data_IF_722955126117
#
_entry.id   IF_722955126117
#
_cell.length_a   1.000
_cell.length_b   1.000
_cell.length_c   1.000
_cell.angle_alpha   90.00
_cell.angle_beta   90.00
_cell.angle_gamma   90.00
#
_symmetry.space_group_name_H-M   'P 1'
#
loop_
_entity.id
_entity.type
_entity.pdbx_description
1 polymer ?
#
# COMPACT_ATOMS: atom_id res chain seq x y z
N UNK A 1 0.76 -24.63 10.79
CA UNK A 1 0.11 -23.43 11.66
C UNK A 1 0.01 -21.70 11.24
N UNK A 2 1.40 -21.58 10.57
CA UNK A 2 2.05 -20.36 10.54
C UNK A 2 1.46 -20.01 9.22
N UNK A 3 1.42 -20.88 8.04
CA UNK A 3 0.54 -21.11 6.39
C UNK A 3 -0.88 -20.37 6.90
N UNK A 4 -1.24 -20.74 7.73
CA UNK A 4 -3.11 -20.27 7.95
C UNK A 4 -2.72 -19.06 8.57
N UNK A 5 -2.08 -18.12 9.40
CA UNK A 5 -1.72 -16.97 9.21
C UNK A 5 -1.39 -16.06 8.64
N UNK A 6 -0.77 -16.41 7.98
CA UNK A 6 -0.16 -15.51 6.56
C UNK A 6 -1.35 -15.48 5.70
N UNK A 7 -1.77 -16.50 4.71
CA UNK A 7 -2.63 -16.58 4.17
C UNK A 7 -4.51 -15.40 4.66
N UNK A 8 -4.66 -16.08 5.93
CA UNK A 8 -5.61 -15.56 6.54
C UNK A 8 -5.06 -13.75 6.88
N UNK A 9 -4.15 -13.43 7.17
CA UNK A 9 -3.83 -11.84 7.51
C UNK A 9 -3.42 -11.17 5.69
N UNK A 10 -2.95 -11.59 5.05
CA UNK A 10 -3.05 -11.55 3.66
C UNK A 10 -4.05 -11.24 3.26
N UNK A 11 -5.06 -11.84 2.92
CA UNK A 11 -6.72 -11.52 2.56
C UNK A 11 -7.39 -10.70 3.31
N UNK A 12 -7.17 -10.55 4.42
CA UNK A 12 -7.96 -9.54 5.81
C UNK A 12 -6.81 -8.00 5.35
N UNK A 13 -5.29 -7.75 4.67
CA UNK A 13 -4.82 -7.33 4.12
C UNK A 13 -5.18 -6.67 3.18
N UNK A 14 -5.54 -7.94 2.11
CA UNK A 14 -5.99 -7.55 0.78
C UNK A 14 -7.74 -7.10 0.96
N UNK A 15 -8.19 -7.88 0.35
CA UNK A 15 -9.53 -7.81 0.42
C UNK A 15 -10.31 -7.47 1.43
N UNK A 16 -10.20 -7.62 2.97
CA UNK A 16 -10.63 -7.12 4.11
C UNK A 16 -10.73 -5.37 4.09
N UNK A 17 -9.47 -4.71 3.88
CA UNK A 17 -9.34 -3.39 3.61
C UNK A 17 -9.79 -3.09 2.35
N UNK A 18 -10.08 -3.04 1.46
CA UNK A 18 -11.14 -3.41 0.03
C UNK A 18 -12.49 -2.58 0.72
N UNK A 19 -12.89 -3.82 1.24
CA UNK A 19 -14.58 -3.71 1.77
C UNK A 19 -14.54 -3.17 2.86
N UNK A 20 -13.65 -2.58 3.49
CA UNK A 20 -13.48 -1.19 4.50
C UNK A 20 -13.74 0.10 3.99
N UNK A 21 -12.90 0.30 3.44
CA UNK A 21 -12.45 1.66 2.18
C UNK A 21 -13.80 1.75 1.41
N UNK A 22 -14.70 0.34 0.84
CA UNK A 22 -15.75 0.99 0.49
C UNK A 22 -17.18 1.38 1.02
N UNK A 23 -16.86 1.24 2.40
CA UNK A 23 -17.80 1.66 3.35
C UNK A 23 -17.58 3.42 3.09
N UNK A 24 -15.95 3.63 3.31
CA UNK A 24 -15.76 5.33 3.47
C UNK A 24 -16.65 5.91 2.13
N UNK A 25 -17.01 5.44 1.31
CA UNK A 25 -17.98 6.06 -0.32
C UNK A 25 -19.27 5.93 0.07
N UNK A 26 -19.63 5.35 1.34
CA UNK A 26 -21.46 5.96 1.89
C UNK A 26 -21.09 7.24 2.22
N UNK A 27 -19.97 7.65 3.24
CA UNK A 27 -19.95 9.24 3.55
C UNK A 27 -20.29 10.43 2.48
N UNK A 28 -21.03 11.56 2.60
CA UNK A 28 -20.87 12.39 2.05
C UNK A 28 -19.42 13.17 1.47
N UNK A 29 -18.94 13.72 0.09
CA UNK A 29 -17.93 14.02 -0.40
C UNK A 29 -17.29 15.17 0.78
N UNK A 30 -17.94 16.12 1.34
CA UNK A 30 -17.62 17.27 2.09
C UNK A 30 -16.61 16.46 3.17
N UNK A 31 -17.25 15.15 3.68
CA UNK A 31 -16.58 14.28 4.86
C UNK A 31 -15.53 13.77 4.21
N UNK A 32 -15.62 12.87 3.04
CA UNK A 32 -14.25 12.77 2.63
C UNK A 32 -13.32 13.62 2.27
N UNK A 33 -13.56 14.67 1.90
CA UNK A 33 -12.05 15.78 1.59
C UNK A 33 -11.76 15.86 2.95
N UNK A 34 -12.03 15.95 3.82
CA UNK A 34 -12.01 16.33 5.52
C UNK A 34 -10.76 15.17 6.01
N UNK A 35 -11.53 13.91 5.81
CA UNK A 35 -10.72 12.57 6.21
C UNK A 35 -9.59 11.76 5.07
N UNK A 36 -9.40 12.29 4.41
CA UNK A 36 -8.75 11.26 3.44
C UNK A 36 -7.21 12.30 3.66
N UNK A 37 -7.32 13.65 4.04
CA UNK A 37 -6.23 13.97 4.06
C UNK A 37 -5.58 13.39 5.40
N UNK A 38 -6.08 13.06 6.48
CA UNK A 38 -6.10 12.73 7.76
C UNK A 38 -5.76 11.02 7.78
N UNK A 39 -6.19 10.52 6.96
CA UNK A 39 -5.82 8.92 6.38
C UNK A 39 -4.66 8.69 6.13
N UNK A 40 -4.22 9.42 5.11
CA UNK A 40 -2.82 9.43 4.57
C UNK A 40 -2.16 9.92 5.67
N UNK A 41 -2.07 10.52 6.07
CA UNK A 41 -0.94 10.82 7.41
C UNK A 41 -0.92 10.28 8.50
N UNK A 42 -2.18 9.35 8.75
CA UNK A 42 -2.08 7.88 9.28
C UNK A 42 -1.04 6.78 8.61
N UNK A 43 -2.01 6.19 7.54
CA UNK A 43 -1.01 5.49 6.75
C UNK A 43 0.10 5.30 7.17
N UNK A 44 0.87 6.79 6.38
CA UNK A 44 2.10 7.25 6.45
C UNK A 44 2.99 7.04 7.77
N UNK A 45 2.37 7.28 9.12
CA UNK A 45 2.65 6.95 10.44
C UNK A 45 2.64 5.59 10.90
N UNK A 46 1.54 4.75 10.19
CA UNK A 46 1.92 3.22 10.50
C UNK A 46 2.99 2.64 10.19
N UNK A 47 3.10 3.34 9.07
CA UNK A 47 4.57 2.74 8.22
C UNK A 47 5.90 2.77 8.44
N UNK A 48 5.75 4.07 8.90
CA UNK A 48 7.34 4.78 9.31
C UNK A 48 7.47 4.07 10.71
N UNK A 49 6.38 3.95 11.23
CA UNK A 49 6.57 3.27 12.76
C UNK A 49 6.84 2.02 13.09
N UNK A 50 5.89 0.99 12.06
CA UNK A 50 6.38 -0.94 11.77
C UNK A 50 7.73 -0.90 10.98
N UNK A 51 8.23 0.18 10.00
CA UNK A 51 9.87 -0.07 9.87
C UNK A 51 10.64 0.53 10.36
N UNK A 52 11.17 1.56 11.68
CA UNK A 52 11.88 1.82 12.04
C UNK A 52 11.53 1.37 13.48
N UNK A 53 10.32 1.31 14.24
CA UNK A 53 10.38 0.03 15.71
C UNK A 53 10.47 -0.93 15.62
N UNK A 54 9.96 -1.91 14.48
CA UNK A 54 9.52 -3.52 14.41
C UNK A 54 10.24 -3.81 13.50
N UNK A 55 10.14 -3.75 12.21
CA UNK A 55 10.85 -4.63 11.20
C UNK A 55 12.70 -4.16 11.12
N UNK A 56 12.82 -2.99 11.09
CA UNK A 56 14.38 -2.59 11.19
C UNK A 56 15.57 -2.99 12.24
N UNK A 57 15.01 -2.63 13.46
CA UNK A 57 15.48 -3.05 14.83
C UNK A 57 15.75 -4.82 15.07
N UNK A 58 14.91 -5.17 14.36
CA UNK A 58 14.02 -6.61 14.64
C UNK A 58 15.65 -7.15 13.88
N UNK A 59 15.43 -7.14 12.13
CA UNK A 59 16.38 -7.34 11.43
C UNK A 59 17.98 -7.28 12.17
N UNK A 60 18.11 -5.93 12.39
CA UNK A 60 19.27 -5.55 13.26
C UNK A 60 19.94 -6.50 14.04
N UNK A 61 18.86 -6.92 14.87
CA UNK A 61 18.76 -7.99 16.19
C UNK A 61 19.29 -9.65 15.61
N UNK A 62 18.45 -9.91 14.87
CA UNK A 62 18.37 -11.50 14.18
C UNK A 62 19.44 -11.55 12.92
N UNK A 63 20.07 -10.90 12.18
CA UNK A 63 21.02 -10.63 11.46
C UNK A 63 22.27 -10.51 12.51
N UNK A 64 22.77 -9.82 13.35
CA UNK A 64 23.66 -9.67 14.03
C UNK A 64 24.76 -8.20 13.33
N UNK A 65 24.19 -7.79 12.03
CA UNK A 65 25.09 -7.15 11.69
C UNK A 65 23.80 -5.45 11.31
N UNK A 66 24.04 -4.61 12.00
CA UNK A 66 23.65 -3.36 11.76
C UNK A 66 24.22 -2.69 10.28
N UNK A 67 25.20 -2.97 10.19
CA UNK A 67 25.60 -2.05 9.02
C UNK A 67 25.12 -2.94 7.74
N UNK A 68 24.99 -4.20 7.53
CA UNK A 68 24.56 -4.85 6.50
C UNK A 68 23.03 -4.23 6.33
N UNK A 69 22.25 -4.84 7.31
CA UNK A 69 20.84 -3.80 7.68
C UNK A 69 20.58 -2.68 7.34
N UNK A 70 21.26 -2.02 7.39
CA UNK A 70 21.11 -0.01 6.71
C UNK A 70 21.50 0.09 5.66
N UNK A 71 22.12 -1.19 5.03
CA UNK A 71 22.37 -0.80 2.86
C UNK A 71 21.63 -1.74 2.75
N UNK A 72 20.92 -2.94 3.37
CA UNK A 72 19.66 -3.17 2.99
C UNK A 72 18.28 -2.23 2.60
N UNK A 73 18.59 -1.33 3.69
CA UNK A 73 17.17 -0.69 3.85
C UNK A 73 17.87 0.58 2.52
N UNK A 74 19.05 1.21 2.72
CA UNK A 74 19.48 2.12 1.42
C UNK A 74 19.14 1.82 0.14
N UNK A 75 19.43 -0.01 -0.10
CA UNK A 75 19.39 -0.55 -1.25
C UNK A 75 17.75 -0.14 -1.54
N UNK A 76 16.81 -1.12 -0.91
CA UNK A 76 15.28 -0.48 -1.10
C UNK A 76 14.97 0.70 -0.89
N UNK A 77 15.59 2.04 -0.40
CA UNK A 77 15.03 3.26 -0.74
C UNK A 77 15.66 3.96 -2.30
N UNK A 78 16.50 3.36 -3.10
CA UNK A 78 16.93 4.00 -3.90
C UNK A 78 16.88 3.06 -5.35
N UNK A 79 16.44 1.81 -4.76
CA UNK A 79 15.20 1.30 -5.83
C UNK A 79 14.20 1.83 -6.14
N UNK A 80 13.44 2.07 -5.09
CA UNK A 80 12.14 2.68 -4.87
C UNK A 80 12.68 4.10 -5.88
N UNK A 81 13.24 5.20 -5.54
CA UNK A 81 13.62 5.90 -5.86
C UNK A 81 13.63 6.40 -7.35
N UNK A 82 14.60 5.34 -7.74
CA UNK A 82 14.50 4.69 -9.04
C UNK A 82 13.16 4.73 -10.26
N UNK A 83 12.39 3.94 -9.40
CA UNK A 83 11.18 3.55 -9.79
C UNK A 83 10.22 4.73 -9.98
N UNK A 84 10.26 5.63 -8.93
CA UNK A 84 8.98 6.98 -8.85
C UNK A 84 9.65 7.55 -10.10
N UNK A 85 11.25 7.48 -10.68
CA UNK A 85 11.96 8.69 -11.27
C UNK A 85 11.60 8.11 -13.37
N UNK A 86 11.01 6.59 -13.04
CA UNK A 86 10.19 5.90 -14.64
C UNK A 86 9.35 6.12 -14.74
N UNK A 87 8.44 6.44 -13.49
CA UNK A 87 7.36 6.46 -13.56
C UNK A 87 6.43 8.05 -14.17
N UNK A 88 7.58 9.13 -13.40
CA UNK A 88 7.28 10.03 -13.72
C UNK A 88 7.67 10.62 -14.73
N UNK A 89 8.24 10.16 -15.56
CA UNK A 89 9.29 10.36 -16.55
C UNK A 89 7.81 10.28 -18.50
N UNK A 90 7.03 10.20 -17.62
CA UNK A 90 6.20 10.88 -18.79
C UNK A 90 5.55 11.96 -18.79
N UNK A 91 6.53 12.53 -19.23
CA UNK A 91 6.35 14.27 -19.41
C UNK A 91 5.71 14.39 -21.23
N UNK A 92 4.84 14.99 -21.13
CA UNK A 92 4.12 15.11 -22.31
C UNK A 92 4.29 16.66 -22.45
N UNK A 93 4.34 17.16 -23.68
CA UNK A 93 4.72 18.83 -23.65
C UNK A 93 3.92 18.91 -24.88
N UNK A 94 3.10 18.58 -25.13
CA UNK A 94 1.58 18.93 -26.08
C UNK A 94 0.51 19.89 -25.70
N UNK A 95 -0.41 20.14 -25.63
CA UNK A 95 -1.61 20.91 -25.42
C UNK A 95 -3.07 19.71 -25.59
N UNK A 96 -2.74 19.12 -26.09
CA UNK A 96 -3.57 17.81 -26.52
C UNK A 96 -3.56 16.44 -26.07
N UNK A 97 -2.91 16.29 -25.13
CA UNK A 97 -2.32 15.00 -24.26
C UNK A 97 -3.56 14.43 -23.45
N UNK A 98 -4.12 13.40 -24.23
CA UNK A 98 -5.57 12.10 -23.71
C UNK A 98 -4.94 11.68 -22.09
N UNK A 99 -4.21 12.23 -21.44
CA UNK A 99 -3.16 11.97 -20.40
C UNK A 99 -4.20 11.76 -18.65
N UNK A 100 -5.40 11.89 -18.70
CA UNK A 100 -6.26 11.81 -17.52
C UNK A 100 -6.82 10.36 -17.68
N UNK A 101 -7.02 9.17 -19.08
CA UNK A 101 -6.91 8.11 -18.57
C UNK A 101 -6.21 7.14 -18.12
N UNK A 102 -4.82 7.18 -18.84
CA UNK A 102 -3.49 6.74 -18.53
C UNK A 102 -3.40 7.03 -16.60
N UNK A 103 -3.55 7.83 -16.26
CA UNK A 103 -3.50 7.82 -14.61
C UNK A 103 -3.87 6.71 -13.67
N UNK A 104 -5.48 5.99 -14.41
CA UNK A 104 -6.27 5.11 -13.90
C UNK A 104 -5.28 3.87 -13.88
N UNK A 105 -4.96 3.68 -15.16
CA UNK A 105 -4.26 2.44 -15.17
C UNK A 105 -2.69 2.40 -14.87
N UNK A 106 -2.10 3.17 -14.24
CA UNK A 106 -0.69 3.44 -13.64
C UNK A 106 -0.84 3.30 -12.35
N UNK A 107 -1.45 3.23 -11.94
CA UNK A 107 -2.30 3.46 -10.39
C UNK A 107 -2.56 2.17 -10.03
N UNK A 108 -3.53 0.97 -10.91
CA UNK A 108 -4.13 -0.07 -10.64
C UNK A 108 -2.52 -0.97 -10.54
N UNK A 109 -1.50 -0.95 -11.95
CA UNK A 109 -0.35 -1.24 -11.52
C UNK A 109 0.97 -1.49 -10.59
N UNK A 110 0.77 0.14 -10.04
CA UNK A 110 1.50 0.20 -8.93
C UNK A 110 0.54 -0.42 -7.77
N UNK A 111 -0.38 -0.24 -7.33
CA UNK A 111 -1.00 -0.61 -6.46
C UNK A 111 -0.84 -2.35 -6.61
N UNK A 112 -1.26 -3.02 -7.40
CA UNK A 112 -0.79 -4.24 -7.39
C UNK A 112 0.35 -4.88 -7.08
N UNK A 113 1.29 -3.78 -7.16
CA UNK A 113 3.08 -4.09 -6.62
C UNK A 113 3.13 -3.64 -5.40
N UNK A 114 2.32 -2.90 -4.94
CA UNK A 114 2.43 -2.58 -3.30
C UNK A 114 1.89 -3.33 -2.64
N UNK A 115 0.86 -4.11 -2.86
CA UNK A 115 -0.38 -4.95 -2.38
C UNK A 115 0.97 -6.41 -2.13
N UNK A 116 1.28 -6.93 -3.54
CA UNK A 116 2.56 -7.91 -3.77
C UNK A 116 3.54 -7.83 -2.27
N UNK A 117 3.90 -6.05 -2.35
CA UNK A 117 5.24 -6.29 -1.95
C UNK A 117 4.88 -6.41 0.07
N UNK A 118 3.68 -5.95 0.06
CA UNK A 118 2.65 -5.86 1.24
C UNK A 118 2.83 -7.52 1.78
N UNK A 119 2.27 -8.53 1.00
CA UNK A 119 2.30 -10.12 0.92
C UNK A 119 3.42 -10.53 1.46
N UNK A 120 4.72 -10.16 0.90
CA UNK A 120 5.76 -10.72 0.85
C UNK A 120 6.16 -10.07 2.12
N UNK A 121 5.89 -9.14 2.97
CA UNK A 121 6.70 -8.67 4.17
C UNK A 121 5.47 -9.55 5.25
N UNK A 122 4.18 -9.05 5.36
CA UNK A 122 3.70 -10.31 6.06
C UNK A 122 3.96 -12.21 6.03
N UNK A 123 4.38 -12.28 5.07
CA UNK A 123 4.60 -13.69 5.34
C UNK A 123 6.25 -13.77 6.26
N UNK A 124 7.08 -12.67 5.35
CA UNK A 124 8.65 -13.06 5.99
C UNK A 124 8.06 -12.66 7.79
N UNK A 125 7.86 -11.93 8.27
CA UNK A 125 7.79 -11.34 9.08
C UNK A 125 7.26 -12.50 10.21
N UNK A 126 6.13 -13.19 9.88
CA UNK A 126 5.24 -14.36 10.21
C UNK A 126 6.09 -15.45 10.40
N UNK A 127 7.01 -16.07 9.37
CA UNK A 127 8.06 -16.65 9.01
C UNK A 127 8.92 -16.11 10.45
N UNK A 128 9.40 -15.12 10.56
CA UNK A 128 10.59 -14.74 11.76
C UNK A 128 9.59 -15.10 12.90
N UNK A 129 8.80 -14.35 13.55
CA UNK A 129 8.13 -14.71 15.06
C UNK A 129 6.36 -14.04 14.06
N UNK A 130 5.67 -15.13 15.30
CA UNK A 130 4.10 -14.70 15.10
C UNK A 130 3.92 -13.31 16.08
N UNK A 131 4.70 -12.42 17.11
CA UNK A 131 4.13 -11.41 17.10
C UNK A 131 4.53 -10.37 16.26
N UNK A 132 6.13 -10.41 15.86
CA UNK A 132 6.13 -9.53 14.34
C UNK A 132 5.46 -9.22 13.41
N UNK A 133 5.11 -10.84 13.34
CA UNK A 133 3.68 -11.06 11.82
C UNK A 133 2.40 -10.32 12.43
N UNK A 134 2.03 -10.31 13.27
CA UNK A 134 0.73 -9.63 13.76
C UNK A 134 0.98 -8.11 13.32
N UNK A 135 1.78 -7.83 14.15
CA UNK A 135 2.06 -6.41 14.04
C UNK A 135 2.16 -5.58 13.04
N UNK A 136 3.22 -6.76 12.31
CA UNK A 136 3.39 -5.86 10.76
C UNK A 136 1.97 -6.02 10.18
N UNK A 137 1.09 -7.26 10.11
CA UNK A 137 -0.16 -7.25 8.97
C UNK A 137 -1.03 -6.66 9.85
N UNK A 138 -1.07 -5.82 11.39
CA UNK A 138 -2.06 -4.83 11.29
C UNK A 138 -1.44 -3.37 10.73
N UNK A 139 -0.44 -3.23 10.59
CA UNK A 139 0.26 -1.85 10.46
C UNK A 139 0.24 -2.03 8.70
N UNK A 140 0.08 -3.21 7.99
CA UNK A 140 -0.13 -3.06 6.77
C UNK A 140 -2.07 -3.00 6.36
N UNK A 141 -2.74 -3.85 6.75
CA UNK A 141 -4.31 -2.91 7.09
C UNK A 141 -4.27 -2.05 7.28
N UNK A 142 -4.36 -1.52 7.87
CA UNK A 142 -4.17 -0.23 8.42
C UNK A 142 -3.80 1.27 7.67
N UNK A 143 -2.80 0.84 6.74
CA UNK A 143 -2.08 2.20 5.61
C UNK A 143 -3.10 1.30 4.35
N UNK A 144 -3.53 0.24 4.11
CA UNK A 144 -3.88 -0.07 2.88
C UNK A 144 -5.72 0.61 3.03
N UNK A 145 -6.31 0.80 3.81
CA UNK A 145 -7.61 1.44 4.07
C UNK A 145 -7.18 2.70 3.49
N UNK A 146 -6.45 3.82 3.88
CA UNK A 146 -6.44 4.87 3.48
C UNK A 146 -5.85 4.71 2.02
N UNK A 147 -4.68 4.40 1.88
CA UNK A 147 -4.36 3.91 0.35
C UNK A 147 -5.31 3.80 -1.20
N UNK A 148 -6.45 2.46 -0.36
CA UNK A 148 -7.41 1.69 -1.24
C UNK A 148 -8.64 3.07 -1.32
N UNK A 149 -9.11 4.39 -0.54
CA UNK A 149 -9.70 5.11 -0.40
C UNK A 149 -9.59 5.91 -1.50
N UNK A 150 -8.06 6.23 -1.13
CA UNK A 150 -7.42 7.15 -2.49
C UNK A 150 -7.32 6.61 -3.77
N UNK A 151 -7.04 5.66 -4.51
CA UNK A 151 -7.33 4.67 -5.74
C UNK A 151 -8.72 4.93 -5.92
N UNK A 152 -9.53 4.30 -5.08
CA UNK A 152 -11.05 4.69 -5.59
C UNK A 152 -11.73 6.09 -5.90
N UNK A 153 -10.85 7.25 -5.06
CA UNK A 153 -11.25 8.74 -5.84
C UNK A 153 -10.97 9.17 -6.69
N UNK A 154 -9.40 8.23 -7.19
CA UNK A 154 -9.11 8.93 -8.50
C UNK A 154 -9.61 8.20 -10.06
N UNK A 155 -10.14 6.50 -9.49
CA UNK A 155 -10.61 6.49 -10.13
C UNK A 155 -11.82 6.63 -10.86
N UNK A 156 -12.81 7.14 -9.69
CA UNK A 156 -14.05 7.82 -9.86
C UNK A 156 -13.82 9.51 -10.37
N UNK A 157 -12.80 9.95 -10.11
CA UNK A 157 -12.86 11.11 -10.77
C UNK A 157 -12.26 10.95 -12.75
N UNK A 158 -11.78 9.67 -12.66
CA UNK A 158 -11.16 9.72 -14.09
C UNK A 158 -12.52 8.56 -14.93
N UNK A 159 -13.93 8.83 -14.14
CA UNK A 159 -15.22 8.39 -14.59
C UNK A 159 -15.32 7.15 -14.98
N UNK A 160 -14.42 6.56 -14.04
CA UNK A 160 -14.91 4.95 -14.19
C UNK A 160 -16.40 5.08 -12.63
N UNK A 161 -17.13 4.35 -13.32
CA UNK A 161 -18.17 3.56 -12.21
C UNK A 161 -17.86 3.40 -11.01
N UNK A 162 -18.69 3.33 -10.16
CA UNK A 162 -18.49 2.93 -8.52
C UNK A 162 -18.11 1.58 -8.76
N UNK A 163 -18.99 0.75 -9.32
CA UNK A 163 -18.91 -0.68 -9.49
C UNK A 163 -17.55 -1.42 -9.94
N UNK A 164 -17.10 -0.40 -10.98
CA UNK A 164 -15.68 -0.77 -11.93
C UNK A 164 -14.87 -0.25 -10.68
N UNK A 165 -14.49 1.04 -10.41
CA UNK A 165 -13.74 1.25 -9.65
C UNK A 165 -13.66 0.36 -7.77
N UNK A 166 -14.70 -0.04 -7.89
CA UNK A 166 -14.62 -1.39 -6.60
C UNK A 166 -13.91 -2.44 -7.04
N UNK A 167 -14.07 -2.81 -8.32
CA UNK A 167 -14.32 -4.43 -9.09
C UNK A 167 -12.45 -4.40 -9.05
N UNK A 168 -12.24 -3.12 -9.78
CA UNK A 168 -10.47 -2.65 -9.61
C UNK A 168 -9.89 -3.10 -8.31
N UNK A 169 -10.05 -2.13 -7.84
CA UNK A 169 -9.26 -2.18 -6.66
C UNK A 169 -9.36 -3.88 -5.78
N UNK A 170 -10.63 -4.48 -5.78
CA UNK A 170 -10.34 -5.68 -5.61
C UNK A 170 -9.21 -6.72 -6.07
N UNK A 171 -8.88 -6.35 -7.33
CA UNK A 171 -8.77 -7.01 -8.37
C UNK A 171 -7.39 -7.05 -8.78
N UNK A 172 -6.99 -5.25 -7.89
CA UNK A 172 -4.93 -5.22 -7.73
C UNK A 172 -4.79 -5.46 -6.14
N UNK A 173 -5.41 -5.51 -5.35
CA UNK A 173 -5.47 -6.40 -4.04
C UNK A 173 -4.89 -7.82 -4.28
N UNK A 174 -5.66 -8.06 -5.05
CA UNK A 174 -5.28 -10.15 -4.90
C UNK A 174 -3.87 -10.72 -5.69
#
# INVERSE_FOLDING_TARGET
MVLGYIIFFSLLGSVGSVLISALFLVFPDKIQKGLIPKCISFATGTLLGAAFLGLIPHAAEDFGDVRLTLLMVLVGLIIFFILEKFVIWRHCHDDHCHVHEASGSLIMIGDAFHNFVDGIVIAATFTTSIPLGITTAFSVITHEIPQEVGDFAILLKNNYTKKRAFMLNIISGL
#
